data_IF_726330009008
#
_entry.id   IF_726330009008
#
_cell.length_a   1.000
_cell.length_b   1.000
_cell.length_c   1.000
_cell.angle_alpha   90.00
_cell.angle_beta   90.00
_cell.angle_gamma   90.00
#
_symmetry.space_group_name_H-M   'P 1'
#
loop_
_entity.id
_entity.type
_entity.pdbx_description
1 polymer ?
#
# COMPACT_ATOMS: atom_id res chain seq x y z
N UNK A 1 23.70 -20.70 32.84
CA UNK A 1 22.18 -21.21 32.30
C UNK A 1 22.12 -22.31 31.38
N UNK A 2 21.80 -23.26 32.32
CA UNK A 2 21.59 -24.88 31.32
C UNK A 2 20.95 -24.67 30.25
N UNK A 3 21.88 -25.15 28.91
CA UNK A 3 21.11 -25.63 28.03
C UNK A 3 19.73 -26.32 28.24
N UNK A 4 18.56 -26.32 27.63
CA UNK A 4 17.62 -27.06 27.71
C UNK A 4 17.59 -28.08 26.59
N UNK A 5 17.92 -29.55 27.01
CA UNK A 5 17.94 -30.60 25.79
C UNK A 5 16.89 -31.27 25.49
N UNK A 6 16.34 -31.72 24.15
CA UNK A 6 15.33 -31.73 23.83
C UNK A 6 15.27 -33.60 24.36
N UNK A 7 14.39 -34.01 25.08
CA UNK A 7 14.05 -35.03 25.79
C UNK A 7 13.52 -36.50 25.32
N UNK A 8 12.78 -35.94 24.33
CA UNK A 8 11.53 -37.03 23.64
C UNK A 8 11.53 -36.69 22.95
N UNK A 9 10.32 -37.24 21.66
CA UNK A 9 9.82 -36.75 20.05
C UNK A 9 8.72 -36.17 20.49
N UNK A 10 8.14 -35.63 22.00
CA UNK A 10 6.81 -34.65 22.09
C UNK A 10 7.83 -33.11 22.49
N UNK A 11 8.85 -33.51 23.13
CA UNK A 11 9.69 -32.33 23.47
C UNK A 11 10.40 -31.72 21.72
N UNK A 12 10.38 -32.69 20.68
CA UNK A 12 11.19 -32.14 19.39
C UNK A 12 9.98 -31.22 18.68
N UNK A 13 8.86 -32.42 18.84
CA UNK A 13 7.79 -31.80 18.05
C UNK A 13 7.27 -30.20 18.66
N UNK A 14 6.82 -29.86 19.95
CA UNK A 14 6.82 -28.99 20.29
C UNK A 14 7.96 -27.60 20.37
N UNK A 15 9.46 -27.95 20.16
CA UNK A 15 10.01 -27.41 19.38
C UNK A 15 10.02 -26.44 18.11
N UNK A 16 9.30 -27.73 17.02
CA UNK A 16 9.66 -27.27 15.79
C UNK A 16 8.04 -26.28 15.58
N UNK A 17 7.31 -26.69 16.54
CA UNK A 17 6.31 -25.78 16.50
C UNK A 17 6.46 -24.20 17.11
N UNK A 18 6.89 -24.33 18.02
CA UNK A 18 7.27 -22.95 18.87
C UNK A 18 8.09 -22.51 17.48
N UNK A 19 9.28 -23.41 16.89
CA UNK A 19 10.10 -22.53 15.60
C UNK A 19 9.11 -21.78 14.47
N UNK A 20 8.18 -22.71 14.11
CA UNK A 20 7.55 -22.17 13.00
C UNK A 20 6.40 -20.96 13.06
N UNK A 21 5.99 -20.90 14.40
CA UNK A 21 5.04 -19.88 14.81
C UNK A 21 5.79 -18.98 14.74
N UNK A 22 7.33 -18.61 15.16
CA UNK A 22 8.08 -17.60 15.33
C UNK A 22 8.77 -17.30 13.31
N UNK A 23 8.50 -17.75 12.50
CA UNK A 23 8.97 -18.14 11.65
C UNK A 23 7.60 -17.24 10.78
N UNK A 24 6.60 -17.67 10.98
CA UNK A 24 5.55 -17.23 10.95
C UNK A 24 5.09 -15.62 11.18
N UNK A 25 5.06 -15.63 12.16
CA UNK A 25 5.48 -14.03 13.00
C UNK A 25 6.30 -13.06 12.14
N UNK A 26 7.41 -13.61 12.51
CA UNK A 26 8.57 -12.73 11.41
C UNK A 26 8.39 -12.43 10.23
N UNK A 27 7.61 -13.22 9.26
CA UNK A 27 7.11 -13.38 8.07
C UNK A 27 6.17 -12.50 7.68
N UNK A 28 4.97 -12.33 8.81
CA UNK A 28 4.07 -11.13 8.81
C UNK A 28 4.44 -9.63 8.72
N UNK A 29 5.44 -9.22 9.83
CA UNK A 29 5.85 -8.46 10.25
C UNK A 29 6.89 -7.62 9.25
N UNK A 30 7.59 -8.88 8.20
CA UNK A 30 8.11 -8.31 6.93
C UNK A 30 7.32 -7.72 6.16
N UNK A 31 6.51 -9.04 6.08
CA UNK A 31 5.32 -8.31 4.73
C UNK A 31 4.55 -7.44 4.86
N UNK A 32 4.43 -7.28 6.23
CA UNK A 32 3.53 -5.62 6.57
C UNK A 32 4.50 -4.29 6.24
N UNK A 33 5.84 -4.55 6.87
CA UNK A 33 6.64 -3.78 6.62
C UNK A 33 6.37 -3.09 5.01
N UNK A 34 6.65 -4.06 3.87
CA UNK A 34 6.76 -4.03 2.71
C UNK A 34 5.42 -3.54 2.18
N UNK A 35 4.55 -3.45 2.85
CA UNK A 35 3.04 -3.51 2.28
C UNK A 35 2.90 -2.00 2.41
N UNK A 36 2.84 -1.50 4.15
CA UNK A 36 3.21 -0.32 4.47
C UNK A 36 3.79 0.62 3.68
N UNK A 37 5.50 0.35 3.38
CA UNK A 37 6.35 0.95 2.55
C UNK A 37 5.59 1.16 0.86
N UNK A 38 4.90 0.62 0.35
CA UNK A 38 4.54 0.79 -0.69
C UNK A 38 3.27 1.36 -0.52
N UNK A 39 2.44 1.98 0.26
CA UNK A 39 0.73 2.19 0.47
C UNK A 39 1.28 3.71 0.40
N UNK A 40 2.42 3.57 1.47
CA UNK A 40 2.89 5.26 1.37
C UNK A 40 3.38 5.45 0.50
N UNK A 41 4.22 4.99 -0.27
CA UNK A 41 4.53 5.60 -1.60
C UNK A 41 3.32 5.71 -2.42
N UNK A 42 2.70 5.59 -2.96
CA UNK A 42 1.64 5.23 -3.72
C UNK A 42 0.48 6.80 -3.12
N UNK A 43 0.15 6.54 -1.42
CA UNK A 43 -0.42 8.17 -1.07
C UNK A 43 0.53 9.49 -1.09
N UNK A 44 2.06 9.09 -1.75
CA UNK A 44 2.79 10.31 -2.22
C UNK A 44 2.82 10.83 -3.44
N UNK A 45 2.40 9.63 -4.36
CA UNK A 45 2.00 10.46 -6.02
C UNK A 45 0.90 10.32 -6.03
N UNK A 46 -0.20 10.60 -5.52
CA UNK A 46 -1.46 11.33 -5.40
C UNK A 46 -1.20 12.56 -5.14
N UNK A 47 -1.13 13.40 -6.04
CA UNK A 47 -1.38 14.79 -6.20
C UNK A 47 -2.35 15.69 -6.77
N UNK A 48 -3.50 15.10 -6.93
CA UNK A 48 -4.67 15.56 -7.11
C UNK A 48 -6.06 15.45 -6.03
N UNK A 49 -6.08 17.04 -5.59
CA UNK A 49 -6.60 17.06 -4.58
C UNK A 49 -7.99 16.39 -3.91
N UNK A 50 -9.12 16.15 -5.15
CA UNK A 50 -10.06 15.55 -5.13
C UNK A 50 -10.25 14.29 -4.83
N UNK A 51 -8.92 13.74 -5.25
CA UNK A 51 -8.31 12.03 -4.23
C UNK A 51 -7.56 12.39 -3.08
N UNK A 52 -7.34 13.17 -2.90
CA UNK A 52 -6.90 13.12 -1.78
C UNK A 52 -7.84 13.16 -0.26
N UNK A 53 -9.11 14.08 -1.07
CA UNK A 53 -9.41 14.43 -0.24
C UNK A 53 -11.04 13.61 -0.21
N UNK A 54 -11.38 11.99 -0.95
CA UNK A 54 -11.69 11.41 -0.94
C UNK A 54 -10.93 10.24 0.24
N UNK A 55 -10.09 10.07 0.08
CA UNK A 55 -9.16 8.99 1.19
C UNK A 55 -9.25 9.60 2.41
N UNK A 56 -9.26 10.82 2.53
CA UNK A 56 -9.57 11.72 4.53
C UNK A 56 -10.49 11.56 4.68
N UNK A 57 -11.12 11.55 3.95
CA UNK A 57 -13.19 10.62 4.10
C UNK A 57 -13.42 9.79 4.85
N UNK A 58 -12.86 8.82 4.31
CA UNK A 58 -12.77 7.16 4.59
C UNK A 58 -12.16 7.52 6.00
N UNK A 59 -11.31 8.17 5.63
CA UNK A 59 -9.85 7.77 6.91
C UNK A 59 -10.53 7.93 8.24
N UNK A 60 -11.59 9.41 8.16
CA UNK A 60 -12.14 10.53 9.22
C UNK A 60 -13.21 9.37 9.81
N UNK A 61 -14.13 8.62 8.84
CA UNK A 61 -14.92 8.31 9.18
C UNK A 61 -15.08 6.57 9.95
N UNK A 62 -13.79 6.27 9.28
CA UNK A 62 -13.57 4.32 9.54
C UNK A 62 -13.26 4.24 11.06
N UNK A 63 -13.66 3.68 12.08
CA UNK A 63 -12.81 3.24 13.14
C UNK A 63 -11.84 2.50 12.79
N UNK A 64 -10.85 2.51 13.78
CA UNK A 64 -9.63 1.36 13.15
C UNK A 64 -9.68 -0.21 13.50
N UNK A 65 -9.87 -0.60 13.04
CA UNK A 65 -10.49 -2.30 12.73
C UNK A 65 -9.56 -2.89 11.96
N UNK A 66 -9.49 -4.14 11.61
CA UNK A 66 -8.42 -4.51 10.82
C UNK A 66 -9.11 -5.00 9.60
N UNK A 67 -10.28 -5.02 9.28
CA UNK A 67 -11.27 -4.92 8.20
C UNK A 67 -11.03 -3.86 7.91
N UNK A 68 -11.18 -2.85 8.32
CA UNK A 68 -10.97 -1.42 7.97
C UNK A 68 -9.51 -1.32 7.40
N UNK A 69 -8.45 -1.44 8.04
CA UNK A 69 -7.35 -1.36 7.54
C UNK A 69 -7.30 -1.75 6.07
N UNK A 70 -7.53 -3.09 5.79
CA UNK A 70 -7.69 -3.59 4.56
C UNK A 70 -8.55 -2.80 3.56
N UNK A 71 -9.58 -2.08 3.67
CA UNK A 71 -10.37 -1.17 2.76
C UNK A 71 -9.56 -0.14 2.69
N UNK A 72 -8.84 0.93 3.76
CA UNK A 72 -7.78 1.86 3.64
C UNK A 72 -7.48 1.34 2.56
N UNK A 73 -6.33 0.50 2.74
CA UNK A 73 -5.26 -0.08 1.67
C UNK A 73 -5.64 -0.32 0.24
N UNK A 74 -6.80 -0.79 0.01
CA UNK A 74 -7.57 -1.30 -1.36
C UNK A 74 -8.05 0.44 -1.74
N UNK A 75 -8.92 1.77 -0.85
CA UNK A 75 -8.96 2.74 -1.41
C UNK A 75 -7.47 3.06 -1.95
N UNK A 76 -6.47 3.80 -1.73
CA UNK A 76 -5.55 4.05 -1.99
C UNK A 76 -4.80 3.34 -2.60
N UNK A 77 -4.74 2.49 -3.02
CA UNK A 77 -4.27 1.84 -4.51
C UNK A 77 -5.56 2.02 -5.73
N UNK A 78 -6.50 2.44 -5.29
CA UNK A 78 -8.13 2.61 -6.30
C UNK A 78 -7.39 4.16 -6.67
N UNK A 79 -7.35 5.37 -5.95
CA UNK A 79 -6.97 6.44 -6.10
C UNK A 79 -5.61 6.70 -6.87
N UNK A 80 -4.62 6.09 -6.63
CA UNK A 80 -3.52 6.08 -7.20
C UNK A 80 -3.30 5.33 -8.56
N UNK A 81 -4.08 4.31 -9.00
CA UNK A 81 -4.27 4.17 -10.25
C UNK A 81 -5.35 5.22 -11.06
N UNK A 82 -6.40 5.57 -10.68
CA UNK A 82 -6.92 6.88 -11.05
C UNK A 82 -6.03 7.93 -11.21
N UNK A 83 -5.03 8.46 -10.50
CA UNK A 83 -4.35 9.57 -10.92
C UNK A 83 -3.17 9.20 -11.89
N UNK A 84 -3.23 7.87 -11.85
CA UNK A 84 -2.07 7.36 -13.04
C UNK A 84 -2.66 7.82 -13.91
N UNK A 85 -4.38 7.18 -14.43
CA UNK A 85 -5.40 7.42 -15.60
C UNK A 85 -5.48 8.79 -15.89
N UNK A 86 -5.42 9.94 -15.11
CA UNK A 86 -5.46 11.74 -15.15
C UNK A 86 -4.55 11.97 -15.89
N UNK A 87 -3.32 11.30 -15.35
CA UNK A 87 -2.38 12.44 -15.57
C UNK A 87 -2.04 11.74 -17.09
N UNK A 88 -2.33 10.54 -17.61
CA UNK A 88 -2.07 9.92 -18.94
C UNK A 88 -3.17 10.14 -20.30
N UNK A 89 -4.24 10.83 -19.81
CA UNK A 89 -5.35 11.74 -20.30
C UNK A 89 -4.69 13.39 -20.72
N UNK A 90 -4.20 13.89 -19.37
CA UNK A 90 -4.01 15.26 -19.70
C UNK A 90 -2.49 14.90 -20.50
N UNK A 91 -2.10 14.12 -20.89
CA UNK A 91 -0.81 14.08 -22.07
C UNK A 91 -1.17 13.88 -22.94
N UNK A 92 -2.12 13.53 -23.78
CA UNK A 92 -2.73 12.90 -24.34
C UNK A 92 -3.50 14.17 -25.15
N UNK A 93 -3.75 15.12 -24.85
CA UNK A 93 -4.04 16.91 -25.49
C UNK A 93 -3.35 17.33 -26.24
N UNK A 94 -3.25 17.52 -27.40
CA UNK A 94 -2.52 18.57 -28.09
C UNK A 94 -2.73 20.04 -27.78
N UNK A 95 -1.83 20.44 -26.86
CA UNK A 95 -1.83 21.82 -26.87
C UNK A 95 -2.27 22.49 -28.34
N UNK A 96 -3.72 23.17 -27.94
CA UNK A 96 -4.68 23.60 -29.47
C UNK A 96 -4.27 25.05 -29.38
N UNK A 97 -3.13 25.68 -28.69
CA UNK A 97 -2.48 27.08 -28.96
C UNK A 97 -1.40 27.33 -29.50
N UNK A 98 -0.78 26.53 -30.52
CA UNK A 98 0.44 26.62 -31.32
C UNK A 98 -0.19 26.67 -32.68
N UNK A 99 -1.22 27.29 -32.87
CA UNK A 99 -1.65 27.76 -34.40
C UNK A 99 -2.75 28.77 -34.90
N UNK A 100 -2.17 29.77 -34.20
CA UNK A 100 -2.99 30.69 -34.47
C UNK A 100 -1.88 32.06 -35.23
N UNK A 101 -0.96 32.33 -35.42
CA UNK A 101 -0.11 33.34 -35.71
C UNK A 101 0.92 32.16 -36.97
N UNK A 102 0.21 32.44 -38.14
CA UNK A 102 0.98 32.05 -39.23
C UNK A 102 0.63 32.55 -40.52
N UNK A 103 -0.70 33.52 -40.78
CA UNK A 103 -1.44 34.08 -41.82
C UNK A 103 -1.59 35.43 -41.54
N UNK A 104 -0.32 36.17 -41.65
CA UNK A 104 -0.16 37.57 -42.02
C UNK A 104 1.21 37.93 -42.04
N UNK A 105 2.41 37.93 -43.21
CA UNK A 105 3.48 38.28 -43.68
C UNK A 105 3.38 38.05 -45.21
#
# INVERSE_FOLDING_TARGET
MGKRLIKDEISWELGQAYGMTKAIQRFMDHYFDQLKAEYFKMLREINDLDLVDQINDVIYTTKPTRDDCMLMLNLIHQQHMEQIKRNRVDSQIPSKDAKANDERG
#
